data_IF_439913614986
#
_entry.id   IF_439913614986
#
_cell.length_a   1.000
_cell.length_b   1.000
_cell.length_c   1.000
_cell.angle_alpha   90.00
_cell.angle_beta   90.00
_cell.angle_gamma   90.00
#
_symmetry.space_group_name_H-M   'P 1'
#
loop_
_entity.id
_entity.type
_entity.pdbx_description
1 polymer ?
#
# COMPACT_ATOMS: atom_id res chain seq x y z
N UNK A 1 -27.12 -3.17 38.87
CA UNK A 1 -26.39 -1.98 38.53
C UNK A 1 -25.16 -2.29 39.30
N UNK A 2 -23.96 -3.64 38.65
CA UNK A 2 -22.80 -3.74 39.89
C UNK A 2 -21.81 -3.54 38.65
N UNK A 3 -21.03 -2.13 38.88
CA UNK A 3 -19.52 -2.21 38.03
C UNK A 3 -18.62 -1.37 38.79
N UNK A 4 -17.85 -1.77 39.68
CA UNK A 4 -16.37 -1.47 39.97
C UNK A 4 -16.31 -0.28 40.43
N UNK A 5 -15.92 -0.26 41.75
CA UNK A 5 -15.10 0.47 42.72
C UNK A 5 -13.46 -0.29 42.17
N UNK A 6 -13.33 -0.56 41.54
CA UNK A 6 -12.09 -1.34 40.56
C UNK A 6 -10.86 -0.48 41.95
N UNK A 7 -10.61 -1.05 42.77
CA UNK A 7 -9.18 -0.88 43.62
C UNK A 7 -8.18 0.21 42.55
N UNK A 8 -7.88 1.74 43.18
CA UNK A 8 -7.25 2.62 42.66
C UNK A 8 -5.96 2.01 42.24
N UNK A 9 -4.94 1.12 42.81
CA UNK A 9 -3.61 0.30 43.11
C UNK A 9 -4.03 -0.57 41.35
N UNK A 10 -5.37 -1.21 41.81
CA UNK A 10 -4.87 -1.97 40.49
C UNK A 10 -5.49 -1.31 39.05
N UNK A 11 -6.43 -0.25 38.87
CA UNK A 11 -6.03 0.53 37.88
C UNK A 11 -4.90 1.45 37.24
N UNK A 12 -4.05 1.67 38.18
CA UNK A 12 -2.63 2.47 38.50
C UNK A 12 -1.71 1.36 37.68
N UNK A 13 -1.78 0.30 38.36
CA UNK A 13 -1.11 -1.31 37.51
C UNK A 13 -1.31 -1.81 36.13
N UNK A 14 -2.88 -1.36 36.00
CA UNK A 14 -2.92 -2.15 34.28
C UNK A 14 -2.55 -0.81 33.46
N UNK A 15 -2.18 0.73 34.30
CA UNK A 15 -1.86 1.31 33.18
C UNK A 15 -0.40 1.47 33.00
N UNK A 16 0.14 0.70 33.55
CA UNK A 16 1.79 0.37 33.11
C UNK A 16 2.28 -0.08 31.84
N UNK A 17 3.12 0.37 31.49
CA UNK A 17 3.92 0.32 30.23
C UNK A 17 3.70 -1.33 30.10
N UNK A 18 4.63 -1.76 30.87
CA UNK A 18 5.15 -3.13 31.36
C UNK A 18 3.72 -4.19 31.13
N UNK A 19 2.71 -3.92 31.83
CA UNK A 19 1.63 -4.45 31.07
C UNK A 19 1.25 -4.24 29.28
N UNK A 20 0.81 -3.32 29.17
CA UNK A 20 0.64 -2.43 28.04
C UNK A 20 1.20 -3.12 26.71
N UNK A 21 2.36 -3.53 26.62
CA UNK A 21 3.57 -4.67 25.87
C UNK A 21 3.13 -5.49 25.89
N UNK A 22 2.88 -6.18 27.19
CA UNK A 22 2.32 -7.92 26.73
C UNK A 22 0.71 -7.82 26.31
N UNK A 23 0.29 -6.53 26.83
CA UNK A 23 -1.18 -6.90 25.60
C UNK A 23 -0.98 -7.08 24.06
N UNK A 24 0.23 -6.02 23.56
CA UNK A 24 0.52 -5.39 22.40
C UNK A 24 1.33 -7.28 22.06
N UNK A 25 2.05 -7.70 22.71
CA UNK A 25 2.47 -9.37 22.10
C UNK A 25 1.08 -10.01 22.30
N UNK A 26 0.37 -10.18 23.46
CA UNK A 26 -1.19 -10.86 23.17
C UNK A 26 -1.93 -10.54 21.59
N UNK A 27 -2.29 -9.40 21.59
CA UNK A 27 -2.57 -8.72 20.18
C UNK A 27 -1.74 -9.56 18.84
N UNK A 28 -0.59 -9.20 18.96
CA UNK A 28 0.35 -10.20 18.24
C UNK A 28 -0.17 -11.70 17.45
N UNK A 29 -0.02 -12.47 19.00
CA UNK A 29 -0.27 -13.66 19.02
C UNK A 29 -1.77 -14.41 18.55
N UNK A 30 -2.77 -13.14 18.59
CA UNK A 30 -3.89 -13.28 17.77
C UNK A 30 -4.21 -12.94 16.38
N UNK A 31 -2.70 -11.81 15.63
CA UNK A 31 -3.16 -11.67 14.25
C UNK A 31 -2.68 -12.21 13.35
N UNK A 32 -3.32 -12.60 12.75
CA UNK A 32 -3.62 -13.82 11.56
C UNK A 32 -2.65 -13.07 10.60
N UNK A 33 -2.46 -12.02 10.11
CA UNK A 33 -1.73 -11.14 9.05
C UNK A 33 -0.24 -10.76 9.89
N UNK A 34 0.01 -11.21 11.10
CA UNK A 34 0.97 -10.96 11.70
C UNK A 34 1.64 -9.26 11.34
N UNK A 35 0.60 -8.42 11.45
CA UNK A 35 1.33 -6.88 11.56
C UNK A 35 1.86 -6.55 12.35
N UNK A 36 3.07 -5.93 11.72
CA UNK A 36 4.37 -5.16 12.46
C UNK A 36 3.59 -3.73 12.96
N UNK A 37 4.45 -4.00 13.70
CA UNK A 37 4.82 -2.22 15.09
C UNK A 37 5.14 -1.12 13.90
N UNK A 38 4.63 0.31 13.48
CA UNK A 38 5.20 1.08 12.98
C UNK A 38 6.68 1.91 12.98
N UNK A 39 6.60 0.96 14.89
CA UNK A 39 8.30 1.22 15.12
C UNK A 39 8.56 0.43 16.11
N UNK A 40 10.03 0.52 16.82
CA UNK A 40 10.23 -0.11 18.16
C UNK A 40 8.85 0.13 18.97
N UNK A 41 9.25 -1.24 19.95
CA UNK A 41 8.04 -0.60 20.60
C UNK A 41 8.12 0.20 22.13
N UNK A 42 9.61 0.36 21.96
CA UNK A 42 10.19 1.32 23.17
C UNK A 42 9.85 2.11 22.87
N UNK A 43 9.56 2.65 21.56
CA UNK A 43 9.08 4.26 21.18
C UNK A 43 8.06 5.05 21.20
N UNK A 44 6.87 3.69 21.78
CA UNK A 44 5.49 3.99 22.58
C UNK A 44 5.27 4.41 23.48
N UNK A 45 4.32 5.06 23.89
CA UNK A 45 3.65 5.76 25.37
C UNK A 45 2.97 4.38 25.49
N UNK A 46 2.84 4.31 27.29
CA UNK A 46 1.37 3.00 27.52
C UNK A 46 0.26 3.46 26.53
N UNK A 47 -0.14 4.35 26.50
CA UNK A 47 -1.52 4.98 26.02
C UNK A 47 -1.33 4.45 24.40
N UNK A 48 -0.31 4.56 23.64
CA UNK A 48 -0.95 4.28 22.41
C UNK A 48 -0.16 2.61 21.70
N UNK A 49 0.16 2.43 23.08
CA UNK A 49 0.54 0.68 23.12
C UNK A 49 -0.91 0.12 23.83
N UNK A 50 -1.96 0.74 24.17
CA UNK A 50 -3.11 0.57 24.69
C UNK A 50 -3.63 0.35 23.46
N UNK A 51 -4.05 1.73 22.87
CA UNK A 51 -4.84 1.80 21.49
C UNK A 51 -4.40 0.36 20.32
N UNK A 52 -3.30 1.06 20.31
CA UNK A 52 -2.78 -0.21 19.59
C UNK A 52 -3.43 -1.79 19.60
N UNK A 53 -3.25 -2.33 20.75
CA UNK A 53 -3.76 -3.29 21.19
C UNK A 53 -5.46 -3.78 21.00
N UNK A 54 -6.33 -2.89 21.46
CA UNK A 54 -7.36 -2.37 21.42
C UNK A 54 -8.14 -2.83 20.52
N UNK A 55 -7.22 -2.05 19.53
CA UNK A 55 -7.90 -2.23 17.91
C UNK A 55 -7.73 -3.69 17.31
N UNK A 56 -7.09 -4.30 17.08
CA UNK A 56 -6.98 -5.49 17.25
C UNK A 56 -7.11 -6.57 17.78
N UNK A 57 -7.64 -6.57 19.02
CA UNK A 57 -8.13 -7.51 19.95
C UNK A 57 -9.52 -7.39 19.47
N UNK A 58 -10.08 -5.92 19.40
CA UNK A 58 -11.69 -6.10 19.01
C UNK A 58 -12.12 -6.08 17.88
N UNK A 59 -10.97 -5.91 16.66
CA UNK A 59 -11.37 -6.35 15.57
C UNK A 59 -11.68 -7.95 15.59
N UNK A 60 -10.97 -8.52 15.82
CA UNK A 60 -11.00 -9.94 16.05
C UNK A 60 -12.52 -10.91 16.84
N UNK A 61 -12.94 -9.77 17.17
CA UNK A 61 -14.53 -10.67 17.97
C UNK A 61 -15.76 -10.09 17.39
N UNK A 62 -15.51 -8.79 16.37
CA UNK A 62 -16.38 -8.30 15.64
C UNK A 62 -16.84 -8.64 14.09
N UNK A 63 -15.53 -9.01 13.48
CA UNK A 63 -16.12 -9.34 12.15
C UNK A 63 -15.54 -11.01 12.12
N UNK A 64 -16.45 -11.78 12.21
CA UNK A 64 -16.63 -13.38 11.83
C UNK A 64 -16.84 -13.40 10.30
N UNK A 65 -16.20 -14.37 9.52
CA UNK A 65 -15.74 -14.73 7.65
C UNK A 65 -17.35 -14.32 7.05
N UNK A 66 -18.01 -14.19 7.99
CA UNK A 66 -19.84 -14.72 7.19
C UNK A 66 -21.14 -13.34 7.62
N UNK A 67 -20.27 -11.91 8.81
CA UNK A 67 -21.29 -10.98 8.69
C UNK A 67 -21.45 -10.04 7.69
N UNK A 68 -22.86 -10.17 7.71
CA UNK A 68 -23.22 -8.82 6.76
C UNK A 68 -23.12 -7.70 7.85
N UNK A 69 -22.80 -7.76 9.11
CA UNK A 69 -22.87 -6.32 9.27
C UNK A 69 -22.15 -5.21 8.81
N UNK A 70 -22.94 -4.38 8.99
CA UNK A 70 -21.91 -2.99 8.41
C UNK A 70 -20.99 -2.36 9.14
N UNK A 71 -19.86 -1.52 8.67
CA UNK A 71 -18.77 -1.24 9.49
C UNK A 71 -18.89 -0.45 10.71
N UNK A 72 -18.85 -0.80 11.63
CA UNK A 72 -18.51 -0.32 13.11
C UNK A 72 -18.60 1.26 13.25
N UNK A 73 -17.27 1.64 12.26
CA UNK A 73 -17.70 3.17 11.70
C UNK A 73 -17.06 3.32 9.95
N UNK A 74 -17.78 4.21 9.73
CA UNK A 74 -17.53 4.61 8.18
C UNK A 74 -17.14 5.72 8.47
N UNK A 75 -16.52 6.42 7.49
CA UNK A 75 -15.91 7.50 7.49
C UNK A 75 -15.70 7.98 5.64
N UNK A 76 -16.40 9.03 5.37
CA UNK A 76 -16.24 9.93 4.26
C UNK A 76 -14.81 10.76 4.18
N UNK A 77 -13.55 10.55 3.77
CA UNK A 77 -12.84 11.83 3.48
C UNK A 77 -12.79 12.49 2.34
N UNK A 78 -12.84 13.38 1.82
CA UNK A 78 -12.41 13.96 0.32
C UNK A 78 -11.00 14.03 0.16
N UNK A 79 -9.71 13.22 -0.18
CA UNK A 79 -8.98 13.77 -0.34
C UNK A 79 -8.99 15.27 -1.44
N UNK A 80 -8.57 16.48 -0.89
CA UNK A 80 -8.58 17.69 -1.51
C UNK A 80 -8.14 17.61 -3.18
N UNK A 81 -7.21 16.53 -3.53
CA UNK A 81 -7.07 16.01 -4.73
C UNK A 81 -7.42 14.67 -4.96
N UNK A 82 -8.15 14.55 -6.24
CA UNK A 82 -8.69 13.25 -6.77
C UNK A 82 -7.57 12.09 -6.81
N UNK A 83 -7.47 11.21 -5.92
CA UNK A 83 -6.68 9.99 -6.11
C UNK A 83 -7.25 9.09 -7.08
N UNK A 84 -6.01 8.72 -7.38
CA UNK A 84 -6.03 7.89 -8.47
C UNK A 84 -5.93 5.81 -8.09
N UNK A 85 -5.12 5.92 -7.68
CA UNK A 85 -4.68 4.61 -6.91
C UNK A 85 -4.42 4.54 -5.74
N UNK A 86 -4.64 3.42 -5.01
CA UNK A 86 -4.42 3.92 -3.15
C UNK A 86 -4.15 2.35 -2.71
N UNK A 87 -2.89 1.97 -1.68
CA UNK A 87 -2.48 0.97 -1.23
C UNK A 87 -2.63 1.13 0.10
N UNK A 88 -3.16 -0.25 1.05
CA UNK A 88 -3.25 0.21 2.53
C UNK A 88 -1.49 -0.34 2.68
N UNK A 89 -1.03 0.25 3.92
CA UNK A 89 0.20 -0.58 4.40
C UNK A 89 -0.72 -1.65 5.45
N UNK A 90 0.04 -2.36 5.61
CA UNK A 90 0.21 -3.25 6.97
C UNK A 90 0.12 -3.01 8.18
N UNK A 91 -1.37 -3.40 8.79
CA UNK A 91 -1.94 -3.02 9.95
C UNK A 91 -2.77 -1.54 9.99
N UNK A 92 -2.75 -1.34 8.55
CA UNK A 92 -4.38 -0.42 8.06
C UNK A 92 -4.17 0.86 8.45
N UNK A 93 -3.48 1.72 9.19
CA UNK A 93 -3.24 3.02 9.61
C UNK A 93 -3.36 3.59 8.33
N UNK A 94 -1.83 3.96 7.78
CA UNK A 94 -1.31 4.42 6.54
C UNK A 94 -1.78 4.48 5.29
N UNK A 95 -2.42 4.93 4.48
CA UNK A 95 -2.92 4.94 3.38
C UNK A 95 -2.29 5.59 1.99
N UNK A 96 -1.34 5.03 1.49
CA UNK A 96 -0.74 5.29 -0.14
C UNK A 96 -1.09 5.77 -0.80
N UNK A 97 -1.36 6.78 -1.64
CA UNK A 97 -2.22 7.72 -2.44
C UNK A 97 -1.59 8.47 -3.75
N UNK A 98 -1.86 7.84 -5.30
CA UNK A 98 -1.10 8.90 -6.19
C UNK A 98 -2.09 9.80 -6.21
N UNK A 99 -1.87 11.03 -6.48
CA UNK A 99 -2.81 12.17 -7.12
C UNK A 99 -2.54 11.99 -9.00
N UNK A 100 -4.07 12.68 -9.26
CA UNK A 100 -4.19 12.86 -10.44
C UNK A 100 -3.82 13.79 -11.08
N UNK A 101 -2.36 14.54 -10.57
CA UNK A 101 -1.51 15.69 -11.14
C UNK A 101 -0.46 15.15 -10.61
N UNK A 102 -0.25 13.65 -10.22
CA UNK A 102 1.27 13.19 -10.01
C UNK A 102 1.63 12.98 -8.63
N UNK A 103 1.24 14.15 -7.92
CA UNK A 103 2.04 13.50 -6.34
C UNK A 103 1.58 12.15 -5.51
N UNK A 104 2.20 11.83 -4.67
CA UNK A 104 2.37 11.12 -3.62
C UNK A 104 1.93 11.04 -2.25
N UNK A 105 1.19 10.99 -1.87
CA UNK A 105 0.33 11.48 -0.30
C UNK A 105 0.18 10.16 0.57
N UNK A 106 0.63 9.92 1.68
CA UNK A 106 0.86 9.40 2.82
C UNK A 106 -0.37 10.01 3.82
N UNK A 107 -1.27 9.63 3.69
CA UNK A 107 -2.83 9.49 5.15
C UNK A 107 -2.78 8.84 6.22
N UNK A 108 -2.88 9.61 7.58
CA UNK A 108 -3.03 8.65 8.66
C UNK A 108 -4.44 8.45 8.89
N UNK A 109 -4.82 6.91 8.80
CA UNK A 109 -6.03 6.74 9.37
C UNK A 109 -6.70 6.89 10.51
N UNK A 110 -6.08 6.59 11.39
CA UNK A 110 -6.19 6.93 12.81
C UNK A 110 -6.76 8.40 13.05
N UNK A 111 -5.74 9.50 12.18
CA UNK A 111 -6.43 11.12 12.52
C UNK A 111 -7.10 11.13 12.82
N UNK A 112 -7.93 11.82 13.76
CA UNK A 112 -9.37 12.57 13.57
C UNK A 112 -10.00 12.87 12.31
N UNK A 113 -8.45 13.91 11.58
CA UNK A 113 -8.94 14.30 10.04
C UNK A 113 -8.31 13.79 9.31
N UNK A 114 -8.25 12.69 9.35
CA UNK A 114 -7.18 11.92 8.42
C UNK A 114 -6.22 12.97 7.46
N UNK A 115 -5.40 13.48 8.57
CA UNK A 115 -4.40 14.38 8.00
C UNK A 115 -3.59 13.49 7.00
N UNK A 116 -3.06 14.02 5.86
CA UNK A 116 -2.41 14.29 4.74
C UNK A 116 -0.90 14.52 4.65
N UNK A 117 0.07 13.74 4.46
CA UNK A 117 1.23 13.95 3.93
C UNK A 117 2.14 13.80 2.62
N UNK A 118 1.89 15.01 1.96
CA UNK A 118 2.81 14.97 0.66
C UNK A 118 3.92 14.41 0.60
N UNK A 119 4.67 13.42 0.15
CA UNK A 119 5.43 12.86 0.30
C UNK A 119 6.89 12.33 -0.96
N UNK A 120 5.91 12.79 -2.24
CA UNK A 120 6.51 13.43 -3.51
C UNK A 120 5.84 14.17 -4.44
N UNK A 121 6.26 15.04 -5.06
CA UNK A 121 5.38 16.46 -5.66
C UNK A 121 6.18 15.87 -7.04
N UNK A 122 5.18 16.03 -8.36
CA UNK A 122 5.89 16.36 -9.71
C UNK A 122 7.11 17.04 -9.98
N UNK A 123 8.29 16.79 -10.66
CA UNK A 123 9.10 17.82 -11.00
C UNK A 123 9.30 18.40 -12.67
N UNK A 124 8.74 17.17 -13.00
CA UNK A 124 8.42 17.02 -14.85
C UNK A 124 7.07 17.82 -15.42
N UNK A 125 6.86 17.10 -16.64
CA UNK A 125 5.62 16.94 -17.21
C UNK A 125 4.89 15.99 -17.18
N UNK A 126 5.71 15.32 -17.70
CA UNK A 126 5.08 13.68 -17.65
C UNK A 126 5.54 12.84 -15.71
N UNK A 127 5.76 13.40 -15.30
CA UNK A 127 5.45 13.10 -13.68
C UNK A 127 3.94 13.39 -13.44
N UNK A 128 2.94 13.98 -14.19
CA UNK A 128 1.38 14.43 -14.10
C UNK A 128 0.66 13.55 -14.74
N UNK A 129 1.43 12.67 -15.64
CA UNK A 129 0.80 11.62 -16.17
C UNK A 129 0.07 11.06 -15.10
N UNK A 130 -1.50 9.55 -15.67
CA UNK A 130 -1.86 9.12 -14.88
C UNK A 130 -0.92 7.90 -14.48
N UNK A 131 -1.41 7.61 -13.36
CA UNK A 131 -0.74 6.76 -12.54
C UNK A 131 -1.49 5.24 -13.28
N UNK A 132 -0.49 4.25 -13.48
CA UNK A 132 -1.42 2.99 -14.19
C UNK A 132 -1.64 1.75 -12.89
N UNK A 133 -0.04 1.83 -12.07
CA UNK A 133 -0.26 1.19 -10.90
C UNK A 133 0.53 1.44 -10.22
N UNK A 134 -0.21 1.15 -8.19
CA UNK A 134 0.73 1.69 -6.92
C UNK A 134 1.16 0.28 -6.49
N UNK A 135 1.88 0.09 -6.53
CA UNK A 135 2.54 -1.26 -5.90
C UNK A 135 3.69 -1.20 -4.29
N UNK A 136 3.75 -1.98 -3.41
CA UNK A 136 4.92 -1.78 -2.24
C UNK A 136 5.55 -3.09 -1.95
N UNK A 137 6.47 -2.60 -1.21
CA UNK A 137 7.40 -4.38 -0.84
C UNK A 137 7.61 -3.55 0.75
N UNK A 138 7.30 -3.90 1.62
CA UNK A 138 8.19 -4.01 3.49
C UNK A 138 9.63 -4.26 3.41
N UNK A 139 10.30 -3.21 3.78
CA UNK A 139 11.27 -4.03 4.54
C UNK A 139 11.13 -4.44 6.19
N UNK A 140 11.15 -5.72 6.46
CA UNK A 140 10.90 -6.21 7.56
C UNK A 140 12.06 -5.92 8.23
N UNK A 141 13.32 -5.06 8.02
CA UNK A 141 14.82 -5.45 8.64
C UNK A 141 14.72 -4.24 9.50
N UNK A 142 13.92 -3.12 8.46
CA UNK A 142 14.13 -1.67 8.86
C UNK A 142 13.48 -1.59 10.85
N UNK A 143 14.13 -0.79 11.13
CA UNK A 143 13.38 -0.51 12.61
C UNK A 143 12.27 0.56 12.50
N UNK A 144 12.55 0.94 11.60
CA UNK A 144 10.81 2.09 11.12
C UNK A 144 10.22 1.45 10.19
N UNK A 145 9.04 1.58 9.68
CA UNK A 145 8.47 1.29 9.10
C UNK A 145 8.72 2.12 7.67
N UNK A 146 9.55 1.24 6.90
CA UNK A 146 10.19 1.68 5.71
C UNK A 146 9.64 0.33 4.40
N UNK A 147 9.63 1.37 3.44
CA UNK A 147 9.00 0.30 2.48
C UNK A 147 9.41 1.36 1.05
N UNK A 148 9.96 -0.21 0.04
CA UNK A 148 9.88 0.40 -1.56
C UNK A 148 8.38 1.04 -2.11
N UNK A 149 8.51 1.56 -2.65
CA UNK A 149 7.24 2.09 -3.92
C UNK A 149 7.70 1.98 -5.41
N UNK A 150 6.84 1.28 -5.70
CA UNK A 150 6.78 1.29 -7.74
C UNK A 150 5.49 1.85 -8.09
N UNK A 151 5.78 2.85 -8.67
CA UNK A 151 4.48 3.42 -9.63
C UNK A 151 5.25 3.21 -11.25
N UNK A 152 3.72 3.04 -12.15
CA UNK A 152 4.50 3.49 -13.40
C UNK A 152 3.22 4.69 -13.82
N UNK A 153 3.43 5.41 -14.75
CA UNK A 153 2.80 6.24 -15.87
C UNK A 153 2.93 6.03 -17.44
N UNK A 154 1.76 6.39 -17.27
CA UNK A 154 2.04 6.23 -19.04
C UNK A 154 1.24 7.94 -19.66
N UNK A 155 1.68 7.84 -20.63
CA UNK A 155 1.23 9.51 -21.26
C UNK A 155 -0.15 8.67 -22.33
N UNK A 156 -0.93 9.99 -21.88
CA UNK A 156 -2.69 9.07 -22.65
C UNK A 156 -2.95 9.75 -24.01
N UNK A 157 -1.78 10.75 -24.27
CA UNK A 157 -1.78 10.70 -25.59
C UNK A 157 -0.62 10.21 -26.67
N UNK A 158 0.46 9.38 -26.15
CA UNK A 158 1.27 8.27 -27.30
C UNK A 158 1.00 7.48 -27.50
N UNK A 159 0.78 7.40 -29.10
CA UNK A 159 0.29 5.90 -29.35
C UNK A 159 2.00 4.50 -29.47
N UNK A 160 2.69 5.66 -29.14
CA UNK A 160 3.90 4.20 -28.49
C UNK A 160 4.03 3.87 -27.07
N UNK A 161 2.78 4.31 -26.57
CA UNK A 161 2.54 3.89 -24.81
C UNK A 161 3.91 4.48 -24.31
N UNK A 162 4.72 4.68 -24.25
CA UNK A 162 6.18 5.29 -23.58
C UNK A 162 5.58 5.14 -22.19
N UNK A 163 5.82 4.23 -20.81
CA UNK A 163 5.92 3.68 -19.58
C UNK A 163 7.12 4.35 -18.74
N UNK A 164 7.06 5.49 -17.66
CA UNK A 164 7.75 5.89 -17.11
C UNK A 164 8.11 4.94 -15.85
N UNK A 165 8.78 4.10 -15.42
CA UNK A 165 8.98 3.95 -13.85
C UNK A 165 9.60 4.08 -12.75
N UNK A 166 8.93 4.56 -11.73
CA UNK A 166 9.39 5.23 -10.59
C UNK A 166 9.09 4.67 -9.13
N UNK A 167 10.53 4.36 -9.00
CA UNK A 167 11.14 3.80 -7.47
C UNK A 167 11.42 4.40 -6.39
N UNK A 168 10.46 4.14 -5.06
CA UNK A 168 10.86 5.36 -3.94
C UNK A 168 11.15 4.07 -3.13
N UNK A 169 12.07 4.84 -1.90
CA UNK A 169 11.95 4.10 -0.39
C UNK A 169 11.63 5.36 0.29
N UNK A 170 10.78 4.75 0.80
CA UNK A 170 9.54 5.63 2.00
C UNK A 170 10.26 5.41 3.13
N UNK A 171 10.25 6.36 4.63
CA UNK A 171 10.17 5.85 5.95
C UNK A 171 9.48 6.41 6.80
N UNK A 172 9.24 6.20 7.82
CA UNK A 172 8.67 6.44 8.99
C UNK A 172 9.79 7.34 9.82
N UNK A 173 9.11 8.70 10.13
CA UNK A 173 10.47 9.00 11.10
C UNK A 173 10.30 8.69 12.51
N UNK A 174 11.42 8.80 13.35
CA UNK A 174 11.69 7.96 14.52
C UNK A 174 10.65 8.30 15.11
N UNK A 175 10.18 9.66 15.40
CA UNK A 175 9.14 10.12 16.27
C UNK A 175 7.14 9.28 15.48
N UNK A 176 7.30 8.42 14.64
CA UNK A 176 6.21 8.15 14.14
C UNK A 176 5.25 9.40 13.27
N UNK A 177 5.82 10.10 13.01
CA UNK A 177 4.57 11.65 12.66
C UNK A 177 4.65 11.59 10.99
N UNK A 178 6.08 11.80 10.37
CA UNK A 178 6.30 12.03 9.11
C UNK A 178 7.00 10.91 8.01
N UNK A 179 6.60 10.43 7.11
CA UNK A 179 7.29 10.08 5.91
C UNK A 179 8.17 11.08 5.41
N UNK A 180 9.44 9.87 4.86
CA UNK A 180 10.19 10.97 4.08
C UNK A 180 10.52 10.07 2.58
N UNK A 181 10.42 10.28 1.27
CA UNK A 181 10.29 9.76 0.29
C UNK A 181 11.91 10.26 -0.13
N UNK A 182 12.55 9.20 -0.54
CA UNK A 182 13.63 9.59 -1.45
C UNK A 182 13.71 8.57 -2.98
N UNK A 183 13.73 9.04 -4.13
CA UNK A 183 13.82 8.32 -5.51
C UNK A 183 15.10 7.67 -5.56
N UNK A 184 15.06 6.14 -5.54
CA UNK A 184 15.62 5.41 -5.17
C UNK A 184 16.38 4.58 -7.05
N UNK A 185 15.15 4.84 -8.21
CA UNK A 185 15.51 4.48 -9.41
C UNK A 185 14.60 5.05 -9.84
N UNK A 186 14.45 5.39 -12.15
CA UNK A 186 12.99 5.09 -12.69
C UNK A 186 14.00 5.16 -13.64
N UNK A 187 13.00 4.51 -14.66
CA UNK A 187 13.30 4.22 -16.09
C UNK A 187 12.39 4.48 -17.20
N UNK A 188 12.32 4.33 -18.26
CA UNK A 188 11.06 4.69 -19.52
C UNK A 188 11.43 2.64 -19.97
N UNK A 189 10.13 2.37 -20.42
CA UNK A 189 9.77 1.09 -21.14
C UNK A 189 8.72 0.96 -21.94
N UNK A 190 8.96 0.44 -22.77
CA UNK A 190 7.95 0.38 -23.99
C UNK A 190 6.65 -0.33 -23.50
N UNK A 191 5.86 0.64 -23.13
CA UNK A 191 4.41 -0.38 -22.57
C UNK A 191 3.33 -0.74 -23.97
N UNK A 192 4.20 -1.29 -24.60
CA UNK A 192 3.14 -1.85 -25.94
C UNK A 192 1.49 -2.32 -25.32
N UNK A 193 1.02 -2.25 -23.92
CA UNK A 193 -0.08 -2.82 -23.20
C UNK A 193 -0.19 -2.16 -21.84
N UNK A 194 -1.32 -1.71 -21.67
CA UNK A 194 -1.58 -1.20 -20.10
C UNK A 194 -1.18 -2.44 -19.36
N UNK A 195 -0.59 -1.85 -18.01
CA UNK A 195 -0.66 -2.41 -17.10
C UNK A 195 -1.58 -3.43 -16.15
N UNK A 196 -2.40 -4.47 -16.18
CA UNK A 196 -3.25 -5.02 -15.53
C UNK A 196 -3.34 -4.98 -14.15
N UNK A 197 -1.87 -5.67 -13.51
CA UNK A 197 -1.37 -5.76 -12.53
C UNK A 197 -0.01 -5.75 -12.53
N UNK A 198 0.67 -5.59 -11.17
CA UNK A 198 1.44 -4.98 -10.83
C UNK A 198 2.12 -5.96 -9.19
N UNK A 199 3.43 -5.95 -8.90
CA UNK A 199 4.16 -6.73 -7.89
C UNK A 199 5.18 -6.42 -7.57
N UNK A 200 6.25 -6.01 -5.92
CA UNK A 200 6.97 -5.13 -6.10
C UNK A 200 7.78 -6.66 -4.70
N UNK A 201 9.03 -6.64 -5.02
CA UNK A 201 9.95 -7.24 -3.94
C UNK A 201 11.15 -6.63 -3.86
N UNK A 202 12.22 -6.69 -3.05
CA UNK A 202 12.86 -6.48 -2.75
C UNK A 202 14.29 -6.35 -3.92
N UNK A 203 14.13 -7.46 -4.54
CA UNK A 203 14.87 -7.55 -6.19
C UNK A 203 14.27 -7.03 -7.35
N UNK A 204 12.62 -7.37 -7.53
CA UNK A 204 12.42 -7.40 -8.43
C UNK A 204 10.66 -6.85 -8.43
N UNK A 205 10.41 -5.96 -9.83
CA UNK A 205 9.51 -5.68 -9.81
C UNK A 205 8.74 -5.97 -11.25
N UNK A 206 7.60 -6.99 -11.10
CA UNK A 206 6.66 -7.69 -12.12
C UNK A 206 5.72 -6.79 -12.42
N UNK A 207 5.17 -7.18 -13.66
CA UNK A 207 4.27 -6.40 -14.13
C UNK A 207 3.44 -7.59 -15.05
N UNK A 208 1.95 -7.24 -15.71
CA UNK A 208 1.36 -8.39 -16.14
C UNK A 208 0.85 -6.77 -16.73
N UNK A 209 1.12 -6.89 -18.85
CA UNK A 209 0.66 -6.01 -19.36
C UNK A 209 -0.64 -6.50 -20.31
N UNK A 210 -1.63 -6.12 -20.05
CA UNK A 210 -2.65 -6.76 -20.90
C UNK A 210 -3.62 -6.23 -22.38
N UNK A 211 -2.84 -7.23 -23.15
CA UNK A 211 -2.75 -6.64 -24.63
C UNK A 211 -4.07 -6.64 -25.62
N UNK A 212 -4.38 -6.27 -26.31
CA UNK A 212 -5.62 -6.63 -27.32
C UNK A 212 -5.60 -7.51 -27.64
N UNK A 213 -6.91 -8.61 -27.94
CA UNK A 213 -7.05 -9.89 -28.42
C UNK A 213 -6.14 -11.28 -27.47
N UNK A 214 -6.23 -10.95 -26.27
CA UNK A 214 -5.53 -11.82 -25.49
C UNK A 214 -4.63 -11.91 -24.83
N UNK A 215 -3.66 -11.71 -25.62
CA UNK A 215 -1.93 -11.18 -25.20
C UNK A 215 -1.87 -10.68 -23.44
N UNK A 216 -1.32 -11.76 -22.79
CA UNK A 216 -0.94 -11.14 -21.62
C UNK A 216 0.84 -11.54 -22.08
N UNK A 217 1.56 -10.37 -21.40
CA UNK A 217 3.03 -10.60 -21.24
C UNK A 217 3.48 -9.68 -19.53
N UNK A 218 3.87 -10.97 -19.26
CA UNK A 218 5.02 -10.53 -17.85
C UNK A 218 5.76 -9.94 -17.91
N UNK A 219 6.41 -8.67 -17.80
CA UNK A 219 7.73 -8.06 -17.45
C UNK A 219 8.10 -8.45 -16.14
N UNK A 220 9.38 -8.85 -16.30
CA UNK A 220 9.87 -9.00 -14.66
C UNK A 220 11.31 -8.20 -14.49
N UNK A 221 11.66 -7.58 -13.71
CA UNK A 221 12.86 -6.06 -13.84
C UNK A 221 13.57 -6.51 -12.74
N UNK A 222 15.08 -6.12 -13.03
CA UNK A 222 15.96 -6.75 -12.09
C UNK A 222 15.80 -4.75 -11.48
N UNK A 223 14.76 -4.01 -10.26
CA UNK A 223 14.29 -2.75 -10.59
C UNK A 223 15.77 -2.02 -10.14
N UNK A 224 16.53 -2.29 -9.36
CA UNK A 224 17.58 -1.27 -9.09
C UNK A 224 18.68 -1.53 -10.08
N UNK A 225 19.16 -2.45 -10.87
CA UNK A 225 19.48 -2.51 -11.88
C UNK A 225 19.32 -1.50 -12.92
N UNK A 226 18.21 -2.40 -13.40
CA UNK A 226 17.55 -1.60 -14.26
C UNK A 226 17.77 0.03 -15.16
N UNK A 227 17.85 0.78 -16.25
CA UNK A 227 18.32 1.50 -16.53
C UNK A 227 17.45 1.71 -18.03
N UNK A 228 17.17 2.95 -18.57
CA UNK A 228 16.37 3.03 -19.36
C UNK A 228 17.23 2.97 -20.45
N UNK A 229 18.61 3.02 -20.49
CA UNK A 229 19.52 2.54 -21.82
C UNK A 229 19.78 1.11 -21.81
N UNK A 230 19.59 0.13 -20.30
CA UNK A 230 19.94 -0.95 -20.06
C UNK A 230 18.72 -1.82 -19.03
N UNK A 231 17.87 -2.62 -20.23
CA UNK A 231 17.00 -3.54 -19.07
C UNK A 231 17.50 -4.66 -19.17
N UNK A 232 17.81 -5.29 -17.81
CA UNK A 232 17.76 -6.08 -16.99
C UNK A 232 16.45 -6.69 -16.62
N UNK A 233 15.64 -7.54 -18.29
CA UNK A 233 14.28 -7.92 -18.08
C UNK A 233 14.03 -9.45 -18.36
N UNK A 234 12.89 -10.13 -17.77
CA UNK A 234 12.67 -10.97 -18.74
C UNK A 234 11.05 -10.63 -19.09
N UNK A 235 10.74 -11.28 -20.12
CA UNK A 235 9.41 -11.14 -21.01
C UNK A 235 9.09 -12.79 -20.86
N UNK A 236 7.86 -12.86 -20.26
CA UNK A 236 7.06 -14.26 -20.95
C UNK A 236 5.60 -13.40 -21.65
N UNK A 237 5.23 -14.30 -22.59
CA UNK A 237 4.15 -13.93 -23.59
C UNK A 237 3.20 -15.35 -23.52
N UNK A 238 1.86 -15.05 -22.38
CA UNK A 238 1.04 -15.80 -22.63
C UNK A 238 -0.13 -15.90 -24.09
N UNK A 239 -0.13 -16.90 -24.65
CA UNK A 239 -0.80 -16.71 -26.42
C UNK A 239 -1.88 -17.23 -25.07
N UNK A 240 -3.46 -16.42 -25.37
CA UNK A 240 -4.32 -17.23 -25.18
C UNK A 240 -4.99 -18.07 -26.78
N UNK A 241 -5.29 -19.32 -26.70
CA UNK A 241 -6.29 -20.22 -27.55
C UNK A 241 -7.29 -19.23 -28.30
N UNK A 242 -6.97 -19.02 -29.28
CA UNK A 242 -8.35 -18.38 -30.13
C UNK A 242 -9.46 -18.91 -29.80
N UNK A 243 -10.37 -17.96 -28.99
CA UNK A 243 -11.64 -18.59 -28.74
C UNK A 243 -12.44 -18.39 -30.34
N UNK A 244 -12.82 -19.62 -30.57
CA UNK A 244 -13.52 -19.81 -31.82
C UNK A 244 -14.66 -18.57 -31.74
N UNK A 245 -15.02 -17.56 -33.07
CA UNK A 245 -15.69 -16.74 -32.44
C UNK A 245 -16.97 -17.39 -33.47
N UNK A 246 -18.14 -18.02 -32.47
CA UNK A 246 -19.14 -18.65 -32.63
C UNK A 246 -20.26 -17.60 -33.27
N UNK A 247 -20.62 -17.72 -34.39
CA UNK A 247 -20.88 -17.01 -34.91
C UNK A 247 -22.28 -17.29 -34.93
N UNK A 248 -23.31 -16.95 -34.06
CA UNK A 248 -24.98 -17.17 -34.29
C UNK A 248 -25.75 -16.07 -34.79
N UNK A 249 -25.56 -17.22 -36.25
CA UNK A 249 -26.69 -16.77 -37.48
C UNK A 249 -27.66 -16.69 -36.64
N UNK A 250 -28.61 -15.90 -36.21
CA UNK A 250 -29.93 -16.02 -35.92
C UNK A 250 -30.70 -16.15 -37.22
N UNK A 251 -30.73 -17.62 -37.36
CA UNK A 251 -32.45 -17.67 -38.09
C UNK A 251 -32.93 -17.02 -38.26
N UNK A 252 -33.99 -16.43 -39.18
CA UNK A 252 -35.39 -15.56 -38.74
C UNK A 252 -36.25 -16.16 -40.17
#
# INVERSE_FOLDING_TARGET
MAHTKTCKALHHISKTRGVRVQLVKRAQAYDPYHTPLDRAIERYTADELEDWAMRRLTQFDKWPPNCSQMPSRQRSFYPNRRAQHSILLPGGRWLVSTLSFGGLVVTDLDAPEASHQSIWEPQEDDDKWPAMSLVYHIDEEAPELTFDLALDRCDPASDLNDVKVYFWRVSLSEDGTKFTARMVNSFWTNGEYLTVDASLTKKYFARINGGSRGHHCVELFHWRETTSDMYYKSSLHVKSTPTPIIYSNGLV
#
